data_IF_657694550745
#
_entry.id   IF_657694550745
#
_cell.length_a   1.000
_cell.length_b   1.000
_cell.length_c   1.000
_cell.angle_alpha   90.00
_cell.angle_beta   90.00
_cell.angle_gamma   90.00
#
_symmetry.space_group_name_H-M   'P 1'
#
loop_
_entity.id
_entity.type
_entity.pdbx_description
1 polymer ?
#
# COMPACT_ATOMS: atom_id res chain seq x y z
N UNK A 1 6.50 -26.19 12.86
CA UNK A 1 4.71 -26.01 12.52
C UNK A 1 4.75 -24.70 12.25
N UNK A 2 3.42 -24.00 11.96
CA UNK A 2 3.47 -22.50 11.67
C UNK A 2 3.78 -21.52 12.71
N UNK A 3 4.24 -22.39 13.82
CA UNK A 3 4.83 -21.17 14.66
C UNK A 3 6.16 -21.17 14.25
N UNK A 4 6.61 -21.70 13.75
CA UNK A 4 8.51 -21.70 14.10
C UNK A 4 8.57 -20.20 12.55
N UNK A 5 7.68 -20.66 11.31
CA UNK A 5 7.94 -19.81 10.61
C UNK A 5 7.54 -18.29 11.06
N UNK A 6 6.55 -18.24 12.02
CA UNK A 6 6.33 -16.79 12.22
C UNK A 6 6.98 -16.28 13.33
N UNK A 7 7.46 -17.06 14.15
CA UNK A 7 8.77 -16.69 15.08
C UNK A 7 10.23 -16.19 14.14
N UNK A 8 10.25 -16.71 13.03
CA UNK A 8 11.40 -16.41 12.28
C UNK A 8 11.32 -15.19 11.41
N UNK A 9 9.72 -14.86 11.32
CA UNK A 9 9.80 -13.73 10.64
C UNK A 9 9.84 -12.24 11.44
N UNK A 10 9.75 -12.37 12.66
CA UNK A 10 9.77 -11.72 14.18
C UNK A 10 10.28 -11.41 15.38
N UNK A 11 11.35 -11.09 15.10
CA UNK A 11 12.17 -10.42 15.79
C UNK A 11 11.80 -9.38 15.95
N UNK A 12 11.60 -8.40 16.53
CA UNK A 12 11.40 -6.91 16.92
C UNK A 12 12.19 -5.97 16.09
N UNK A 13 13.74 -6.00 15.99
CA UNK A 13 14.39 -5.75 14.99
C UNK A 13 13.92 -5.86 13.56
N UNK A 14 13.86 -6.66 12.99
CA UNK A 14 12.56 -7.10 11.53
C UNK A 14 11.82 -6.49 11.13
N UNK A 15 10.90 -6.05 12.38
CA UNK A 15 9.71 -5.20 12.67
C UNK A 15 9.78 -3.80 12.16
N UNK A 16 11.17 -3.35 12.88
CA UNK A 16 11.49 -1.95 12.87
C UNK A 16 11.88 -1.62 11.64
N UNK A 17 13.05 -2.24 11.27
CA UNK A 17 13.71 -2.20 9.68
C UNK A 17 12.44 -2.37 8.87
N UNK A 18 12.00 -3.15 8.65
CA UNK A 18 10.76 -3.94 7.82
C UNK A 18 9.93 -2.53 8.02
N UNK A 19 9.56 -1.71 8.83
CA UNK A 19 8.49 -0.54 9.28
C UNK A 19 9.31 0.49 8.06
N UNK A 20 10.43 0.72 8.64
CA UNK A 20 11.29 2.20 8.07
C UNK A 20 11.17 1.75 7.02
N UNK A 21 11.53 0.81 6.41
CA UNK A 21 11.61 -0.14 4.77
C UNK A 21 10.43 1.03 3.78
N UNK A 22 9.02 0.11 4.55
CA UNK A 22 7.79 0.39 4.08
C UNK A 22 7.57 1.92 4.07
N UNK A 23 8.44 2.85 5.37
CA UNK A 23 7.79 3.89 5.28
C UNK A 23 8.58 4.99 3.72
N UNK A 24 9.78 4.50 3.87
CA UNK A 24 10.62 4.97 2.88
C UNK A 24 10.15 4.75 0.82
N UNK A 25 10.17 3.39 1.15
CA UNK A 25 9.39 3.04 -0.12
C UNK A 25 8.22 3.39 -0.50
N UNK A 26 7.03 3.39 0.42
CA UNK A 26 5.79 4.17 -0.07
C UNK A 26 5.72 5.66 0.00
N UNK A 27 6.67 6.59 0.42
CA UNK A 27 7.49 7.66 0.37
C UNK A 27 7.42 8.22 -0.68
N UNK A 28 8.00 7.27 -1.66
CA UNK A 28 8.18 7.64 -3.49
C UNK A 28 7.03 6.58 -3.91
N UNK A 29 5.86 6.72 -3.87
CA UNK A 29 5.12 6.12 -4.44
C UNK A 29 5.48 4.57 -4.99
N UNK A 30 6.10 4.10 -4.55
CA UNK A 30 6.60 2.35 -4.17
C UNK A 30 5.71 1.53 -3.60
N UNK A 31 5.87 0.04 -4.40
CA UNK A 31 5.28 -0.71 -3.46
C UNK A 31 6.48 -1.61 -2.89
N UNK A 32 6.82 -2.01 -1.79
CA UNK A 32 8.32 -2.40 -1.08
C UNK A 32 8.08 -3.57 -1.31
N UNK A 33 8.35 -4.30 -1.88
CA UNK A 33 7.78 -5.93 -1.57
C UNK A 33 8.31 -7.40 -0.76
N UNK A 34 9.78 -6.32 -0.56
CA UNK A 34 10.79 -7.39 0.44
C UNK A 34 10.35 -6.76 1.56
N UNK A 35 10.20 -5.86 2.08
CA UNK A 35 9.58 -5.22 3.15
C UNK A 35 7.95 -5.39 3.84
N UNK A 36 7.49 -5.65 2.76
CA UNK A 36 5.72 -6.16 2.76
C UNK A 36 5.73 -7.75 3.05
N UNK A 37 5.41 -8.34 4.31
CA UNK A 37 5.03 -9.56 4.32
C UNK A 37 4.17 -10.57 4.08
N UNK A 38 3.75 -10.37 2.93
CA UNK A 38 2.58 -10.67 2.07
C UNK A 38 3.15 -11.61 0.83
N UNK A 39 2.51 -12.79 1.36
CA UNK A 39 2.15 -13.39 -0.14
C UNK A 39 1.45 -12.88 -1.21
N UNK A 40 2.36 -13.14 -2.33
CA UNK A 40 1.40 -12.56 -3.30
C UNK A 40 0.22 -13.43 -3.55
N UNK A 41 -0.60 -12.90 -4.30
CA UNK A 41 -2.31 -13.48 -4.88
C UNK A 41 -1.86 -14.78 -5.95
N UNK A 42 -2.35 -15.51 -5.06
CA UNK A 42 -2.64 -16.73 -5.59
C UNK A 42 -3.05 -16.80 -6.92
N UNK A 43 -4.16 -16.32 -7.60
CA UNK A 43 -4.89 -16.21 -8.62
C UNK A 43 -4.19 -15.53 -9.40
N UNK A 44 -4.15 -15.68 -10.95
CA UNK A 44 -3.69 -14.78 -12.08
C UNK A 44 -4.36 -13.61 -11.93
N UNK A 45 -4.27 -12.52 -12.45
CA UNK A 45 -4.70 -11.73 -12.76
C UNK A 45 -5.53 -11.62 -14.46
N UNK A 46 -6.75 -11.12 -14.24
CA UNK A 46 -7.23 -11.74 -15.75
C UNK A 46 -8.04 -10.47 -15.90
N UNK A 47 -8.52 -10.05 -17.60
CA UNK A 47 -8.71 -9.20 -18.02
C UNK A 47 -9.98 -9.20 -19.04
N UNK A 48 -11.13 -8.45 -19.53
CA UNK A 48 -12.05 -9.02 -20.38
C UNK A 48 -12.11 -7.77 -21.11
N UNK A 49 -12.77 -8.68 -22.69
CA UNK A 49 -12.46 -8.12 -23.25
C UNK A 49 -13.76 -7.10 -23.86
N UNK A 50 -14.53 -6.44 -23.97
CA UNK A 50 -15.72 -5.51 -24.70
C UNK A 50 -15.39 -4.40 -25.55
N UNK A 51 -16.34 -4.72 -27.21
CA UNK A 51 -15.75 -3.81 -28.11
C UNK A 51 -14.27 -3.73 -28.22
N UNK A 52 -13.55 -4.77 -28.44
CA UNK A 52 -12.22 -4.42 -28.95
C UNK A 52 -11.19 -3.95 -27.65
N UNK A 53 -11.50 -3.33 -26.90
CA UNK A 53 -10.95 -2.92 -25.74
C UNK A 53 -10.50 -4.12 -24.79
N UNK A 54 -9.84 -3.72 -23.91
CA UNK A 54 -9.29 -4.72 -22.89
C UNK A 54 -9.26 -3.77 -21.44
N UNK A 55 -10.18 -4.69 -20.17
CA UNK A 55 -10.38 -3.73 -19.58
C UNK A 55 -9.88 -4.92 -18.18
N UNK A 56 -9.76 -4.14 -17.24
CA UNK A 56 -9.47 -5.30 -15.66
C UNK A 56 -11.00 -5.89 -15.60
N UNK A 57 -10.83 -7.15 -15.76
CA UNK A 57 -12.08 -7.94 -15.20
C UNK A 57 -12.16 -7.80 -13.68
N UNK A 58 -13.51 -7.29 -13.03
CA UNK A 58 -13.66 -7.02 -11.78
C UNK A 58 -13.14 -8.45 -10.47
N UNK A 59 -13.88 -9.88 -11.52
CA UNK A 59 -12.80 -10.78 -10.52
C UNK A 59 -11.61 -10.58 -10.14
N UNK A 60 -10.51 -10.02 -10.95
CA UNK A 60 -9.36 -9.86 -10.19
C UNK A 60 -9.16 -9.03 -9.23
N UNK A 61 -10.15 -8.17 -8.82
CA UNK A 61 -10.25 -7.38 -8.13
C UNK A 61 -9.88 -8.64 -6.36
N UNK A 62 -10.70 -9.40 -6.20
CA UNK A 62 -11.41 -10.16 -4.74
C UNK A 62 -9.71 -11.03 -4.82
N UNK A 63 -8.29 -10.98 -5.83
CA UNK A 63 -7.20 -11.54 -5.56
C UNK A 63 -6.40 -10.45 -4.14
N UNK A 64 -7.07 -9.36 -3.97
CA UNK A 64 -6.81 -7.99 -2.68
C UNK A 64 -7.65 -8.06 -1.41
N UNK A 65 -8.65 -9.05 -1.21
CA UNK A 65 -9.75 -8.55 -0.48
C UNK A 65 -9.01 -9.19 0.76
N UNK A 66 -8.41 -10.36 0.85
CA UNK A 66 -7.51 -10.37 2.15
C UNK A 66 -7.22 -9.49 2.81
N UNK A 67 -6.28 -9.16 1.70
CA UNK A 67 -5.09 -7.76 2.36
C UNK A 67 -6.06 -6.57 2.60
N UNK A 68 -6.80 -5.69 1.86
CA UNK A 68 -7.74 -4.73 2.07
C UNK A 68 -8.56 -5.03 3.09
N UNK A 69 -8.98 -6.22 3.60
CA UNK A 69 -9.68 -6.66 4.97
C UNK A 69 -8.78 -6.77 6.24
N UNK A 70 -7.41 -7.25 5.97
CA UNK A 70 -6.16 -7.15 7.19
C UNK A 70 -6.40 -5.83 7.40
N UNK A 71 -5.91 -4.83 6.21
CA UNK A 71 -5.47 -3.50 6.83
C UNK A 71 -7.13 -3.24 7.25
N UNK A 72 -7.96 -3.18 7.05
CA UNK A 72 -9.87 -2.69 6.98
C UNK A 72 -9.88 -3.16 8.59
N UNK A 73 -8.98 -4.12 9.06
CA UNK A 73 -8.94 -4.67 10.71
C UNK A 73 -7.93 -3.46 11.46
N UNK A 74 -7.46 -2.98 11.33
CA UNK A 74 -6.47 -2.06 12.29
C UNK A 74 -7.14 -1.03 13.20
N UNK A 75 -6.97 -1.29 14.34
CA UNK A 75 -7.01 -0.63 15.33
C UNK A 75 -6.12 0.79 15.44
N UNK A 76 -6.92 1.96 14.88
CA UNK A 76 -5.99 3.02 14.34
C UNK A 76 -5.50 3.82 15.67
N UNK A 77 -5.76 3.40 16.40
CA UNK A 77 -5.30 4.43 18.39
C UNK A 77 -4.06 3.57 18.67
N UNK A 78 -4.09 2.09 18.67
CA UNK A 78 -3.01 1.59 19.10
C UNK A 78 -2.40 1.75 17.54
N UNK A 79 -2.36 1.57 16.58
CA UNK A 79 -1.51 2.09 15.81
C UNK A 79 -0.30 3.35 15.52
N UNK A 80 -1.47 4.33 16.09
CA UNK A 80 -0.72 5.66 15.89
C UNK A 80 0.01 5.52 17.64
N UNK A 81 -0.51 5.28 18.29
CA UNK A 81 0.42 5.24 20.12
C UNK A 81 1.66 4.09 19.71
N UNK A 82 1.37 3.28 19.50
CA UNK A 82 2.37 1.93 18.71
C UNK A 82 3.56 2.48 18.14
N UNK A 83 3.51 3.81 17.01
CA UNK A 83 4.16 4.30 15.88
C UNK A 83 4.75 5.49 16.82
N UNK A 84 4.56 6.31 17.33
CA UNK A 84 4.99 6.92 18.69
C UNK A 84 6.01 6.39 19.97
N UNK A 85 5.70 5.17 20.40
CA UNK A 85 6.12 4.93 21.33
C UNK A 85 7.29 3.90 20.47
N UNK A 86 7.26 3.53 19.32
CA UNK A 86 8.73 2.69 18.41
C UNK A 86 9.21 4.31 17.51
N UNK A 87 9.10 5.18 17.73
CA UNK A 87 9.26 6.28 16.99
C UNK A 87 11.03 6.18 17.16
N UNK A 88 11.82 6.36 17.71
CA UNK A 88 13.34 6.47 17.63
C UNK A 88 14.23 5.50 17.00
N UNK A 89 13.01 4.09 17.52
CA UNK A 89 14.37 2.57 16.29
C UNK A 89 13.38 3.04 15.16
N UNK A 90 12.47 3.18 15.07
CA UNK A 90 12.27 3.72 13.63
C UNK A 90 12.94 4.85 12.76
N UNK A 91 13.27 5.95 13.14
CA UNK A 91 13.91 6.49 12.37
C UNK A 91 15.59 6.13 12.96
N UNK A 92 16.24 5.79 13.86
CA UNK A 92 17.27 4.72 13.14
C UNK A 92 17.45 3.89 12.10
N UNK A 93 16.44 2.88 12.04
CA UNK A 93 16.29 1.89 11.13
C UNK A 93 16.60 3.15 9.38
N UNK A 94 15.44 4.40 9.83
CA UNK A 94 15.40 4.97 8.56
C UNK A 94 16.74 5.85 8.20
N UNK A 95 17.10 6.10 9.02
CA UNK A 95 18.74 6.63 8.84
C UNK A 95 19.29 5.69 7.78
N UNK A 96 19.67 4.04 8.09
CA UNK A 96 19.79 2.82 7.31
C UNK A 96 19.28 3.01 6.07
N UNK A 97 18.34 3.84 5.25
CA UNK A 97 17.95 4.32 3.91
C UNK A 97 18.71 5.27 3.27
N UNK A 98 19.62 5.46 3.93
CA UNK A 98 20.47 7.24 3.66
C UNK A 98 19.58 8.75 3.58
N UNK A 99 18.28 8.59 4.73
CA UNK A 99 17.41 10.03 5.21
C UNK A 99 17.75 10.41 6.19
N UNK A 100 17.50 11.65 6.74
CA UNK A 100 17.56 12.34 7.96
C UNK A 100 16.38 11.60 8.88
N UNK A 101 17.14 11.62 10.51
CA UNK A 101 15.32 11.41 11.41
C UNK A 101 14.16 12.05 11.06
N UNK A 102 14.81 13.86 10.91
CA UNK A 102 13.65 14.74 10.89
C UNK A 102 12.76 13.99 9.55
N UNK A 103 13.00 13.51 8.65
CA UNK A 103 12.78 13.25 7.37
C UNK A 103 11.18 12.31 7.15
N UNK A 104 11.49 11.15 8.50
CA UNK A 104 10.49 10.17 8.58
C UNK A 104 9.35 10.09 8.92
N UNK A 105 9.11 11.41 9.38
CA UNK A 105 7.27 11.67 9.70
C UNK A 105 6.71 12.51 8.37
N UNK A 106 7.76 13.29 7.49
CA UNK A 106 7.09 13.64 5.95
C UNK A 106 6.63 12.68 5.38
N UNK A 107 7.72 11.82 5.18
CA UNK A 107 8.12 10.51 4.71
C UNK A 107 6.68 9.47 4.86
N UNK A 108 6.32 9.36 5.74
CA UNK A 108 5.05 8.61 6.40
C UNK A 108 3.62 9.15 6.07
N UNK A 109 3.66 10.53 6.15
CA UNK A 109 2.69 11.55 5.74
C UNK A 109 2.51 11.47 4.22
N UNK A 110 2.94 11.81 3.40
CA UNK A 110 3.52 11.21 1.99
C UNK A 110 2.93 10.24 1.82
N UNK A 111 3.38 9.12 2.36
CA UNK A 111 2.71 7.81 1.89
C UNK A 111 0.95 7.33 2.15
N UNK A 112 0.82 8.57 3.05
CA UNK A 112 -0.52 8.03 3.29
C UNK A 112 -1.73 9.22 2.48
N UNK A 113 -0.88 10.19 2.15
CA UNK A 113 -0.99 11.49 1.10
C UNK A 113 -0.99 10.94 -0.51
N UNK A 114 -0.21 10.03 -1.01
CA UNK A 114 -0.30 9.08 -2.05
C UNK A 114 -1.50 8.01 -2.08
N UNK A 115 -1.98 7.41 -1.04
CA UNK A 115 -3.02 6.57 -0.83
C UNK A 115 -3.98 7.26 -1.65
N UNK A 116 -4.21 8.40 -0.25
CA UNK A 116 -5.43 9.26 -0.50
C UNK A 116 -5.75 9.98 -1.22
N UNK A 117 -4.64 10.70 -2.75
CA UNK A 117 -4.97 10.81 -3.76
C UNK A 117 -4.98 10.02 -4.44
N UNK A 118 -5.20 8.62 -4.71
CA UNK A 118 -5.24 7.72 -6.06
C UNK A 118 -6.49 8.22 -6.52
N UNK A 119 -6.83 8.27 -7.63
CA UNK A 119 -8.23 8.81 -8.36
C UNK A 119 -9.22 7.60 -8.20
N UNK A 120 -10.32 7.60 -7.84
CA UNK A 120 -11.73 6.82 -7.74
C UNK A 120 -12.22 6.91 -9.06
N UNK A 121 -11.99 6.06 -10.30
CA UNK A 121 -12.77 5.86 -11.68
C UNK A 121 -14.24 5.14 -11.37
N UNK A 122 -15.04 5.93 -12.36
CA UNK A 122 -16.73 5.71 -12.11
C UNK A 122 -16.70 4.32 -13.25
N UNK A 123 -15.68 4.21 -13.99
CA UNK A 123 -15.71 3.11 -15.03
C UNK A 123 -14.49 2.35 -14.80
N UNK A 124 -15.18 1.03 -15.56
CA UNK A 124 -14.12 0.33 -16.04
C UNK A 124 -12.48 0.62 -16.43
N UNK A 125 -11.35 0.12 -15.74
CA UNK A 125 -10.31 0.94 -16.00
C UNK A 125 -9.93 -0.17 -17.30
N UNK A 126 -9.58 0.46 -18.13
CA UNK A 126 -8.98 0.24 -19.50
C UNK A 126 -7.23 0.15 -19.66
N UNK A 127 -6.95 -1.30 -20.25
CA UNK A 127 -5.56 -1.51 -19.97
C UNK A 127 -5.59 -1.86 -22.06
N UNK A 128 -3.79 -1.36 -22.31
CA UNK A 128 -3.23 -1.84 -23.37
C UNK A 128 -2.47 -3.04 -23.07
N UNK A 129 -2.18 -3.61 -23.83
CA UNK A 129 -1.46 -4.76 -23.54
C UNK A 129 -0.30 -4.00 -24.42
N UNK A 130 1.15 -4.20 -23.62
CA UNK A 130 2.46 -4.04 -23.74
C UNK A 130 3.34 -5.67 -24.09
N UNK A 131 3.94 -5.80 -24.94
CA UNK A 131 4.71 -6.85 -24.80
C UNK A 131 3.52 -7.67 -23.99
N UNK A 132 4.53 -8.35 -22.72
CA UNK A 132 4.25 -9.47 -21.86
C UNK A 132 3.45 -8.60 -20.72
N UNK A 133 3.06 -7.48 -20.44
CA UNK A 133 2.51 -6.74 -19.55
C UNK A 133 1.62 -5.80 -20.02
N UNK A 134 0.45 -5.71 -18.57
CA UNK A 134 -0.75 -4.48 -19.24
C UNK A 134 -0.30 -3.22 -18.21
N UNK A 135 -0.32 -1.92 -19.16
CA UNK A 135 -0.22 -0.81 -19.00
C UNK A 135 -1.54 -0.45 -18.87
N UNK A 136 -2.16 1.05 -18.13
CA UNK A 136 -3.44 1.37 -18.55
C UNK A 136 -3.28 2.15 -19.09
N UNK A 137 -4.73 2.33 -20.26
CA UNK A 137 -4.96 2.90 -21.55
C UNK A 137 -4.55 4.26 -21.19
N UNK A 138 -5.38 4.86 -20.18
CA UNK A 138 -5.53 6.35 -19.64
C UNK A 138 -4.25 7.36 -19.19
N UNK A 139 -3.40 7.34 -20.34
CA UNK A 139 -1.74 8.05 -19.61
C UNK A 139 -2.37 9.29 -18.08
N UNK A 140 -3.45 9.60 -17.94
CA UNK A 140 -3.69 9.74 -16.37
C UNK A 140 -3.82 8.88 -15.65
N UNK A 141 -3.71 7.74 -15.52
CA UNK A 141 -3.88 6.26 -14.55
C UNK A 141 -2.30 5.82 -14.90
N UNK A 142 -1.73 5.96 -16.22
CA UNK A 142 -0.53 5.03 -16.34
C UNK A 142 0.68 5.95 -16.13
N UNK A 143 0.31 7.30 -15.26
CA UNK A 143 1.78 8.24 -14.92
C UNK A 143 1.60 8.03 -13.64
N UNK A 144 0.29 7.70 -12.55
CA UNK A 144 0.04 7.80 -11.43
C UNK A 144 2.11 6.29 -11.01
N UNK A 145 1.92 6.83 -9.59
CA UNK A 145 2.71 6.07 -8.67
C UNK A 145 2.59 4.95 -8.84
N UNK A 146 3.99 3.77 -8.46
CA UNK A 146 3.54 1.93 -8.41
C UNK A 146 2.11 2.18 -7.41
N UNK A 147 2.52 2.89 -6.51
CA UNK A 147 1.48 2.14 -5.02
C UNK A 147 -0.17 2.98 -5.51
N UNK A 148 -0.19 4.26 -6.18
CA UNK A 148 -1.06 4.27 -6.49
C UNK A 148 -1.77 3.38 -7.89
N UNK A 149 -1.57 2.73 -8.79
CA UNK A 149 -1.93 2.20 -9.52
C UNK A 149 -1.92 0.86 -8.73
N UNK A 150 -1.66 0.46 -8.12
CA UNK A 150 -1.75 -1.23 -7.22
C UNK A 150 -3.20 -0.75 -6.25
N UNK A 151 -3.26 0.34 -5.63
CA UNK A 151 -4.90 0.68 -5.33
C UNK A 151 -5.85 0.54 -6.60
N UNK A 152 -5.35 1.25 -7.65
CA UNK A 152 -6.39 0.85 -9.39
C UNK A 152 -6.48 -0.60 -9.15
N UNK A 153 -5.49 -1.60 -9.25
CA UNK A 153 -5.62 -2.78 -9.14
C UNK A 153 -6.34 -3.40 -8.33
N UNK A 154 -6.28 -3.43 -7.22
CA UNK A 154 -7.54 -3.79 -6.07
C UNK A 154 -8.87 -3.42 -6.47
N UNK A 155 -9.24 -2.39 -7.27
CA UNK A 155 -10.31 -2.08 -7.74
C UNK A 155 -11.40 -1.40 -6.16
N UNK A 156 -11.97 -0.82 -6.98
CA UNK A 156 -12.70 0.34 -6.10
C UNK A 156 -13.33 -0.44 -4.65
N UNK A 157 -13.59 -1.04 -4.18
CA UNK A 157 -14.22 -1.51 -2.71
C UNK A 157 -12.70 -1.63 -1.98
N UNK A 158 -11.75 -2.37 -2.44
CA UNK A 158 -10.05 -2.47 -2.05
C UNK A 158 -9.88 -1.27 -1.40
N UNK A 159 -9.33 0.20 -2.60
CA UNK A 159 -9.03 0.78 -2.69
C UNK A 159 -9.62 1.71 -1.37
N UNK A 160 -11.36 1.44 -1.35
CA UNK A 160 -11.81 2.52 -0.34
C UNK A 160 -11.81 2.40 0.88
N UNK A 161 -11.63 0.91 1.28
CA UNK A 161 -10.98 0.43 2.55
C UNK A 161 -9.98 0.79 3.04
N UNK A 162 -8.84 0.94 1.94
CA UNK A 162 -7.52 1.19 2.63
C UNK A 162 -7.77 2.58 2.61
N UNK A 163 -8.39 3.58 1.79
CA UNK A 163 -8.21 4.76 1.91
C UNK A 163 -8.97 5.22 2.93
N UNK A 164 -9.78 5.08 3.56
CA UNK A 164 -10.63 4.97 4.88
C UNK A 164 -9.72 4.99 6.34
N UNK A 165 -8.32 3.74 5.99
CA UNK A 165 -7.83 3.54 7.35
C UNK A 165 -6.88 4.19 7.06
N UNK A 166 -6.39 5.06 6.16
CA UNK A 166 -5.04 5.98 5.52
C UNK A 166 -5.38 7.32 5.95
N UNK A 167 -6.80 7.71 5.95
CA UNK A 167 -7.83 9.06 6.44
C UNK A 167 -7.54 8.71 8.11
N UNK A 168 -8.03 7.70 8.63
CA UNK A 168 -7.86 7.26 9.56
C UNK A 168 -6.68 7.67 10.58
N UNK A 169 -5.83 6.81 10.30
CA UNK A 169 -4.39 6.98 10.68
C UNK A 169 -3.79 8.34 10.44
N UNK A 170 -3.95 9.20 9.22
CA UNK A 170 -3.21 10.33 8.90
C UNK A 170 -3.76 11.22 10.17
N UNK A 171 -4.91 11.32 10.45
CA UNK A 171 -5.40 12.44 11.43
C UNK A 171 -4.66 12.13 12.60
N UNK A 172 -5.01 10.76 12.76
CA UNK A 172 -4.05 9.92 14.22
C UNK A 172 -3.14 10.55 14.40
N UNK A 173 -2.05 10.40 13.59
CA UNK A 173 -0.59 11.03 13.40
C UNK A 173 -0.64 12.34 14.02
N UNK A 174 -1.36 13.22 13.30
CA UNK A 174 -1.33 14.62 13.04
C UNK A 174 -1.62 15.42 13.89
N UNK A 175 -2.45 14.83 14.86
CA UNK A 175 -3.39 15.16 16.30
C UNK A 175 -4.48 15.89 15.78
N UNK A 176 -5.00 15.83 14.92
CA UNK A 176 -6.78 16.06 14.40
C UNK A 176 -7.47 15.36 14.79
N UNK A 177 -7.92 15.85 16.28
CA UNK A 177 -9.20 15.65 16.99
C UNK A 177 -10.29 15.76 15.42
N UNK A 178 -11.74 14.51 15.83
CA UNK A 178 -12.79 14.75 15.59
C UNK A 178 -14.05 15.99 15.58
#
# INVERSE_FOLDING_TARGET
>A
GASTLVSQALEANDLVQRGAGMIDGFSRGLVPRKAIPLTPPKKAFSTIEVDGLTYIDPASYARYDSYAQAIASFDIDLLVSTFHRYRALLEQAYMGFGHSVEDMDNALIRSLDYVLATPEPSEPVALQRKEAIFQYADPQFEQLTALQKQLLRMGPENSAKIKRQARALRRGLLGVSQ
#
